data_IF_379834010617
#
_entry.id   IF_379834010617
#
_cell.length_a   1.000
_cell.length_b   1.000
_cell.length_c   1.000
_cell.angle_alpha   90.00
_cell.angle_beta   90.00
_cell.angle_gamma   90.00
#
_symmetry.space_group_name_H-M   'P 1'
#
loop_
_entity.id
_entity.type
_entity.pdbx_description
1 polymer ?
#
# COMPACT_ATOMS: atom_id res chain seq x y z
N UNK A 1 -4.46 1.63 -10.93
CA UNK A 1 -4.55 2.30 -9.53
C UNK A 1 -4.43 3.57 -9.00
N UNK A 2 -5.33 3.90 -8.05
CA UNK A 2 -5.36 5.18 -8.27
C UNK A 2 -5.51 6.20 -6.64
N UNK A 3 -5.12 6.85 -5.86
CA UNK A 3 -4.88 7.47 -4.72
C UNK A 3 -6.46 8.42 -5.07
N UNK A 4 -7.23 7.90 -3.32
CA UNK A 4 -8.05 8.00 -3.04
C UNK A 4 -7.65 9.43 -1.72
N UNK A 5 -6.92 9.15 -0.89
CA UNK A 5 -6.45 10.03 0.00
C UNK A 5 -5.08 9.72 0.49
N UNK A 6 -4.16 11.14 0.89
CA UNK A 6 -2.38 10.70 0.80
C UNK A 6 -2.44 12.33 1.32
N UNK A 7 -2.58 11.62 3.13
CA UNK A 7 -2.66 12.97 4.02
C UNK A 7 -1.05 12.18 5.02
N UNK A 8 -0.48 13.43 6.08
CA UNK A 8 0.07 12.74 6.91
C UNK A 8 0.01 11.29 7.75
N UNK A 9 -1.01 11.13 8.27
CA UNK A 9 -1.55 10.26 9.11
C UNK A 9 -2.66 9.13 7.71
N UNK A 10 -2.77 9.37 7.04
CA UNK A 10 -3.42 8.45 5.90
C UNK A 10 -3.25 7.99 4.98
N UNK A 11 -3.18 7.27 3.99
CA UNK A 11 -3.16 6.81 2.59
C UNK A 11 -4.19 5.48 2.21
N UNK A 12 -4.96 6.06 1.48
CA UNK A 12 -5.74 5.31 0.99
C UNK A 12 -5.49 4.61 -0.48
N UNK A 13 -5.63 3.48 -1.33
CA UNK A 13 -4.87 3.38 -2.59
C UNK A 13 -6.26 2.42 -2.83
N UNK A 14 -6.83 2.89 -4.56
CA UNK A 14 -8.15 1.85 -4.78
C UNK A 14 -7.74 1.70 -6.08
N UNK A 15 -7.37 0.07 -6.74
CA UNK A 15 -8.21 -0.03 -8.06
C UNK A 15 -9.68 -1.50 -8.13
N UNK A 16 -9.96 -0.74 -9.11
CA UNK A 16 -11.69 -1.35 -9.72
C UNK A 16 -11.21 -1.57 -10.56
N UNK A 17 -11.79 -2.47 -11.53
CA UNK A 17 -12.41 -3.27 -12.24
C UNK A 17 -14.01 -3.33 -12.33
N UNK A 18 -14.64 -4.10 -13.51
CA UNK A 18 -15.69 -4.24 -13.80
C UNK A 18 -16.26 -5.23 -12.11
N UNK A 19 -15.81 -5.76 -11.83
CA UNK A 19 -16.14 -7.10 -11.03
C UNK A 19 -14.93 -7.69 -9.38
N UNK A 20 -13.66 -6.63 -10.00
CA UNK A 20 -12.68 -7.16 -8.95
C UNK A 20 -12.44 -5.22 -8.21
N UNK A 21 -12.40 -5.04 -7.15
CA UNK A 21 -11.67 -4.41 -6.43
C UNK A 21 -10.76 -4.58 -5.21
N UNK A 22 -9.77 -3.62 -5.36
CA UNK A 22 -9.14 -3.85 -4.26
C UNK A 22 -8.95 -2.31 -3.50
N UNK A 23 -9.05 -2.29 -2.26
CA UNK A 23 -8.61 -1.20 -1.18
C UNK A 23 -7.28 -1.14 -0.48
N UNK A 24 -6.81 -0.39 -0.34
CA UNK A 24 -5.69 -0.84 0.85
C UNK A 24 -5.73 0.76 1.49
N UNK A 25 -5.59 0.76 2.71
CA UNK A 25 -5.40 1.69 3.40
C UNK A 25 -4.34 1.77 4.53
N UNK A 26 -3.40 2.73 4.60
CA UNK A 26 -2.62 2.57 5.68
C UNK A 26 -3.09 3.77 6.68
N UNK A 27 -2.77 3.53 7.84
CA UNK A 27 -3.07 4.17 8.92
C UNK A 27 -2.30 4.84 9.90
N UNK A 28 -1.47 5.96 10.37
CA UNK A 28 -0.86 5.95 11.02
C UNK A 28 -1.32 6.38 12.77
N UNK A 29 -2.28 6.72 13.19
CA UNK A 29 -3.11 7.11 14.08
C UNK A 29 -3.41 5.59 14.45
N UNK A 30 -3.87 4.78 13.80
CA UNK A 30 -4.10 3.48 14.61
C UNK A 30 -3.14 2.63 14.08
N UNK A 31 -1.87 2.80 13.28
CA UNK A 31 -0.84 1.86 13.01
C UNK A 31 -1.04 0.66 12.36
N UNK A 32 -2.22 0.82 11.58
CA UNK A 32 -2.60 -0.62 10.45
C UNK A 32 -2.51 -0.27 9.61
N UNK A 33 -2.23 -1.41 8.51
CA UNK A 33 -2.33 -1.36 7.32
C UNK A 33 -3.70 -2.33 7.27
N UNK A 34 -4.35 -2.24 5.73
CA UNK A 34 -5.71 -2.93 6.02
C UNK A 34 -5.72 -2.80 4.24
N UNK A 35 -5.78 -4.27 3.57
CA UNK A 35 -5.94 -4.73 2.46
C UNK A 35 -7.30 -5.43 2.28
N UNK A 36 -8.34 -4.70 1.73
CA UNK A 36 -9.79 -4.99 1.59
C UNK A 36 -9.91 -5.79 -0.07
N UNK A 37 -10.31 -6.68 -0.31
CA UNK A 37 -10.54 -7.33 -1.87
C UNK A 37 -11.98 -7.59 -1.77
N UNK A 38 -12.87 -7.00 -3.36
CA UNK A 38 -13.85 -7.76 -3.83
C UNK A 38 -13.77 -8.15 -4.99
N UNK A 39 -14.37 -9.60 -5.10
CA UNK A 39 -14.32 -10.54 -6.00
C UNK A 39 -15.88 -10.77 -6.32
N UNK A 40 -15.71 -10.52 -7.66
CA UNK A 40 -17.14 -10.93 -8.71
C UNK A 40 -18.39 -10.03 -7.68
N UNK A 41 -17.84 -8.79 -6.97
CA UNK A 41 -18.73 -7.92 -6.26
C UNK A 41 -18.65 -8.37 -4.68
N UNK A 42 -18.54 -9.41 -4.53
CA UNK A 42 -18.39 -10.34 -2.64
C UNK A 42 -16.86 -9.86 -2.19
N UNK A 43 -17.38 -9.22 -0.88
CA UNK A 43 -16.40 -8.45 -0.03
C UNK A 43 -15.48 -10.21 0.28
N UNK A 44 -14.07 -10.30 0.25
CA UNK A 44 -12.76 -11.29 0.87
C UNK A 44 -13.06 -10.48 2.36
N UNK A 45 -12.56 -11.61 2.40
CA UNK A 45 -12.10 -11.27 4.37
C UNK A 45 -11.12 -10.21 4.14
N UNK A 46 -10.88 -8.71 5.03
CA UNK A 46 -10.06 -8.14 4.81
C UNK A 46 -8.79 -8.75 5.20
N UNK A 47 -7.52 -8.18 4.68
CA UNK A 47 -6.34 -8.51 5.50
C UNK A 47 -5.61 -7.06 6.02
N UNK A 48 -5.54 -7.31 7.50
CA UNK A 48 -5.22 -6.34 8.42
C UNK A 48 -3.85 -6.55 9.46
N UNK A 49 -3.34 -5.99 9.52
CA UNK A 49 -1.76 -6.04 10.01
C UNK A 49 -1.38 -4.58 10.42
N UNK A 50 -0.09 -4.73 11.80
CA UNK A 50 0.45 -3.78 12.02
C UNK A 50 1.53 -3.11 10.82
N UNK A 51 1.46 -1.88 10.92
CA UNK A 51 1.73 -0.91 9.81
C UNK A 51 3.59 -0.90 10.41
N UNK A 52 4.06 -1.34 11.15
CA UNK A 52 5.58 -1.92 11.18
C UNK A 52 5.64 -3.07 10.88
N UNK A 53 4.85 -4.04 10.86
CA UNK A 53 5.09 -5.27 10.30
C UNK A 53 5.22 -5.57 8.96
N UNK A 54 5.38 -4.22 8.18
CA UNK A 54 5.34 -3.60 6.66
C UNK A 54 6.80 -3.54 6.82
N UNK A 55 7.52 -4.79 5.73
CA UNK A 55 9.31 -4.83 5.39
C UNK A 55 9.91 -4.10 4.18
N UNK A 56 8.83 -4.07 3.84
CA UNK A 56 9.27 -3.72 1.66
C UNK A 56 8.10 -3.46 1.79
N UNK A 57 7.93 -2.77 0.70
CA UNK A 57 7.14 -2.78 -0.86
C UNK A 57 7.51 -2.66 -2.38
N UNK A 58 7.26 -4.07 -2.43
CA UNK A 58 7.85 -4.27 -3.72
C UNK A 58 6.75 -4.53 -5.34
N UNK A 59 7.78 -4.47 -6.61
CA UNK A 59 6.81 -4.97 -7.80
C UNK A 59 7.15 -6.51 -7.88
N UNK A 60 5.84 -7.64 -8.16
CA UNK A 60 5.46 -8.51 -8.79
C UNK A 60 5.84 -8.49 -10.18
N UNK A 61 6.66 -9.53 -10.61
CA UNK A 61 6.44 -8.94 -12.37
C UNK A 61 5.88 -10.59 -12.03
N UNK A 62 4.25 -10.55 -12.99
CA UNK A 62 3.54 -11.98 -13.09
C UNK A 62 3.58 -11.94 -14.76
N UNK A 63 3.90 -13.19 -15.31
CA UNK A 63 3.34 -13.20 -16.85
C UNK A 63 1.80 -13.79 -16.68
N UNK A 64 0.27 -13.42 -17.08
CA UNK A 64 0.00 -13.78 -17.21
C UNK A 64 -0.58 -14.65 -18.36
N UNK A 65 -1.32 -15.86 -17.75
CA UNK A 65 -0.87 -17.24 -18.35
C UNK A 65 -2.05 -17.20 -19.36
N UNK A 66 -2.88 -16.34 -19.50
CA UNK A 66 -3.76 -16.66 -21.04
C UNK A 66 -3.73 -15.45 -21.85
N UNK A 67 -2.92 -14.77 -21.82
CA UNK A 67 -2.42 -13.64 -22.52
C UNK A 67 -0.79 -13.86 -22.93
N UNK A 68 -0.28 -13.92 -22.30
CA UNK A 68 1.18 -13.94 -21.94
C UNK A 68 2.08 -12.63 -22.02
N UNK A 69 1.16 -11.52 -21.39
CA UNK A 69 1.38 -10.55 -21.30
C UNK A 69 2.25 -9.90 -19.54
N UNK A 70 2.94 -9.11 -19.76
CA UNK A 70 3.81 -8.98 -18.43
C UNK A 70 3.02 -8.62 -17.49
N UNK A 71 2.76 -8.59 -16.60
CA UNK A 71 1.56 -7.40 -15.39
C UNK A 71 2.21 -7.13 -14.41
N UNK A 72 2.92 -6.36 -14.00
CA UNK A 72 3.21 -5.64 -12.63
C UNK A 72 2.15 -5.44 -11.64
N UNK A 73 2.62 -6.06 -10.67
CA UNK A 73 1.55 -6.29 -9.43
C UNK A 73 2.24 -5.62 -8.48
N UNK A 74 2.20 -4.47 -7.98
CA UNK A 74 2.54 -3.96 -6.22
C UNK A 74 2.24 -4.97 -4.97
N UNK A 75 3.52 -5.27 -4.52
CA UNK A 75 3.10 -6.04 -3.49
C UNK A 75 3.70 -5.24 -1.53
N UNK A 76 2.36 -5.30 -0.75
CA UNK A 76 3.66 -5.43 0.38
C UNK A 76 4.11 -6.42 1.07
N UNK A 77 5.23 -6.21 1.37
CA UNK A 77 5.29 -7.76 2.37
C UNK A 77 5.36 -7.22 3.79
N UNK A 78 4.81 -8.30 4.30
CA UNK A 78 4.58 -8.06 5.59
C UNK A 78 5.35 -9.09 6.00
N UNK A 79 6.25 -8.98 6.95
CA UNK A 79 7.39 -9.94 7.58
C UNK A 79 7.12 -11.25 7.49
N UNK A 80 8.25 -12.11 7.99
CA UNK A 80 8.04 -13.65 8.11
C UNK A 80 7.41 -14.24 6.60
N UNK A 81 7.10 -13.78 5.55
CA UNK A 81 7.14 -14.47 3.89
C UNK A 81 6.13 -14.02 3.73
N UNK A 82 4.98 -13.37 4.48
CA UNK A 82 3.76 -12.72 4.13
C UNK A 82 2.93 -11.85 2.80
N UNK A 83 2.92 -12.23 1.99
CA UNK A 83 3.19 -11.06 0.78
C UNK A 83 1.40 -10.85 0.43
N UNK A 84 1.17 -9.25 0.27
CA UNK A 84 0.29 -8.59 0.45
C UNK A 84 -0.27 -7.80 -0.88
N UNK A 85 -0.43 -8.46 -1.91
CA UNK A 85 -0.70 -8.08 -3.75
C UNK A 85 -1.67 -7.29 -3.48
N UNK A 86 -1.69 -5.95 -4.18
CA UNK A 86 -2.93 -4.28 -4.19
C UNK A 86 -3.73 -4.52 -5.47
N UNK A 87 -2.49 -5.12 -6.85
CA UNK A 87 -3.72 -5.91 -7.80
C UNK A 87 -2.57 -5.16 -8.80
N UNK A 88 -3.03 -6.08 -10.41
CA UNK A 88 -2.16 -5.90 -11.58
C UNK A 88 -2.58 -4.76 -12.45
N UNK A 89 -1.41 -3.61 -12.75
CA UNK A 89 -1.64 -2.39 -13.15
C UNK A 89 -0.09 -2.45 -14.19
N UNK A 90 -0.52 -1.01 -15.32
CA UNK A 90 0.71 -0.83 -15.93
C UNK A 90 2.11 -0.59 -15.13
N UNK A 91 3.27 -0.78 -15.74
CA UNK A 91 4.05 -0.50 -14.84
C UNK A 91 4.64 0.98 -14.60
N UNK A 92 4.60 1.79 -15.06
CA UNK A 92 4.86 3.48 -14.41
C UNK A 92 3.57 3.35 -13.21
N UNK A 93 2.39 2.61 -13.08
CA UNK A 93 1.09 3.29 -11.92
C UNK A 93 2.06 2.16 -11.21
N UNK A 94 2.60 1.16 -11.15
CA UNK A 94 2.93 -0.02 -9.87
C UNK A 94 4.06 0.73 -9.63
N UNK A 95 5.39 1.13 -10.18
CA UNK A 95 6.40 2.16 -9.49
C UNK A 95 5.56 3.43 -9.32
N UNK A 96 4.80 3.86 -9.26
CA UNK A 96 4.29 5.09 -8.94
C UNK A 96 3.32 4.87 -7.57
N UNK A 97 2.90 3.76 -7.24
CA UNK A 97 1.91 3.42 -6.21
C UNK A 97 3.69 2.67 -5.13
N UNK A 98 4.32 2.26 -5.57
CA UNK A 98 5.59 1.83 -4.57
C UNK A 98 6.07 3.04 -4.04
N UNK A 99 6.60 3.98 -4.78
CA UNK A 99 6.49 5.05 -4.28
C UNK A 99 5.90 5.99 -3.63
N UNK A 100 4.74 6.07 -3.37
CA UNK A 100 4.00 6.60 -2.95
C UNK A 100 4.13 6.20 -1.73
N UNK A 101 3.79 4.75 -1.44
CA UNK A 101 3.40 4.19 -0.27
C UNK A 101 4.88 4.25 0.65
N UNK A 102 6.08 4.09 -0.03
CA UNK A 102 7.05 4.05 0.92
C UNK A 102 7.93 5.47 1.19
N UNK A 103 7.35 6.48 0.41
CA UNK A 103 7.10 7.42 1.21
C UNK A 103 5.90 8.23 1.88
N UNK A 104 4.80 7.58 2.32
CA UNK A 104 4.00 7.91 2.79
C UNK A 104 4.61 7.17 4.37
N UNK A 105 5.11 5.69 4.43
CA UNK A 105 5.75 5.44 5.74
C UNK A 105 6.93 6.05 5.82
N UNK A 106 8.31 6.45 5.22
CA UNK A 106 8.96 7.11 5.68
C UNK A 106 8.61 8.60 6.23
N UNK A 107 7.67 9.33 5.73
CA UNK A 107 7.42 10.60 6.60
C UNK A 107 6.92 10.88 7.74
N UNK A 108 6.33 9.30 8.21
CA UNK A 108 6.03 9.31 9.51
C UNK A 108 7.43 8.74 10.49
N UNK A 109 8.47 8.71 10.20
CA UNK A 109 9.67 7.74 10.65
C UNK A 109 10.31 9.30 11.46
N UNK A 110 10.82 10.40 10.38
CA UNK A 110 11.50 11.58 11.05
C UNK A 110 10.51 12.74 11.75
N UNK A 111 9.48 12.23 12.32
CA UNK A 111 8.91 12.58 13.59
C UNK A 111 9.60 12.37 15.30
N UNK A 112 10.40 11.38 15.02
CA UNK A 112 11.39 10.52 16.24
C UNK A 112 12.78 11.82 16.59
N UNK A 113 12.42 12.63 16.14
CA UNK A 113 13.98 13.63 16.51
C UNK A 113 14.14 15.21 16.64
N UNK A 114 12.97 15.64 16.48
CA UNK A 114 12.68 16.80 16.84
C UNK A 114 12.13 17.90 18.64
N UNK A 115 13.24 17.98 19.07
CA UNK A 115 12.80 18.59 20.38
C UNK A 115 12.67 19.90 20.16
N UNK A 116 11.40 20.26 20.68
CA UNK A 116 11.24 21.73 20.60
C UNK A 116 12.25 22.80 20.98
N UNK A 117 13.09 23.41 20.24
CA UNK A 117 14.29 24.14 20.84
C UNK A 117 13.27 25.04 21.90
N UNK A 118 13.97 24.73 23.50
CA UNK A 118 13.66 25.94 23.94
C UNK A 118 13.63 27.48 23.89
N UNK A 119 12.98 28.63 23.94
CA UNK A 119 13.07 29.82 23.19
C UNK A 119 14.11 29.96 24.45
N UNK A 120 15.10 30.96 24.28
CA UNK A 120 16.01 31.06 25.02
C UNK A 120 15.08 33.08 25.63
N UNK A 121 14.75 33.28 26.82
CA UNK A 121 14.78 34.43 27.15
C UNK A 121 15.92 35.02 27.70
#
# INVERSE_FOLDING_TARGET
MRVLENTPGRLALQSSGFANAVTCILDKPEGTVRVQRKVLLWPRTPIEAPLDAIEDVTISEVKDAASGTQLHVPVINLGAGRLVSLSATDKDVAVEVVDTIRAFLDAGRDGRGRKPARPRG
#
